data_IF_153431594999
#
_entry.id   IF_153431594999
#
_cell.length_a   1.000
_cell.length_b   1.000
_cell.length_c   1.000
_cell.angle_alpha   90.00
_cell.angle_beta   90.00
_cell.angle_gamma   90.00
#
_symmetry.space_group_name_H-M   'P 1'
#
loop_
_entity.id
_entity.type
_entity.pdbx_description
1 polymer ?
#
# COMPACT_ATOMS: atom_id res chain seq x y z
N UNK A 1 -39.11 -7.11 6.26
CA UNK A 1 -38.19 -7.37 6.72
C UNK A 1 -37.37 -6.50 6.55
N UNK A 2 -37.05 -5.01 6.98
CA UNK A 2 -35.97 -4.35 6.45
C UNK A 2 -34.60 -5.31 6.19
N UNK A 3 -34.22 -4.66 5.17
CA UNK A 3 -32.79 -5.43 5.05
C UNK A 3 -32.20 -3.83 5.25
N UNK A 4 -31.76 -3.29 6.40
CA UNK A 4 -30.99 -1.80 7.14
C UNK A 4 -29.26 -1.94 6.10
N UNK A 5 -28.94 -2.91 5.66
CA UNK A 5 -27.89 -3.21 5.10
C UNK A 5 -27.48 -3.00 3.32
N UNK A 6 -28.75 -3.47 2.64
CA UNK A 6 -29.03 -3.04 1.42
C UNK A 6 -30.02 -1.51 0.97
N UNK A 7 -30.62 -1.24 2.20
CA UNK A 7 -30.65 0.52 2.35
C UNK A 7 -28.90 1.64 2.26
N UNK A 8 -28.29 0.85 3.43
CA UNK A 8 -26.99 1.60 3.42
C UNK A 8 -26.33 1.30 2.31
N UNK A 9 -26.52 -0.04 1.43
CA UNK A 9 -25.50 -0.49 0.28
C UNK A 9 -26.00 1.09 -1.22
N UNK A 10 -27.51 0.85 -1.09
CA UNK A 10 -28.14 1.84 -2.38
C UNK A 10 -27.84 3.16 -1.90
N UNK A 11 -27.90 3.77 -0.81
CA UNK A 11 -27.04 5.02 -0.52
C UNK A 11 -26.25 5.55 -0.50
N UNK A 12 -25.20 4.86 -0.76
CA UNK A 12 -23.59 4.72 -0.71
C UNK A 12 -23.60 4.53 -1.84
N UNK A 13 -24.07 3.44 -3.06
CA UNK A 13 -23.98 3.88 -4.88
C UNK A 13 -24.46 5.37 -5.24
N UNK A 14 -25.54 5.19 -4.78
CA UNK A 14 -26.50 6.60 -5.42
C UNK A 14 -25.32 7.94 -5.03
N UNK A 15 -25.25 7.65 -3.94
CA UNK A 15 -24.49 8.81 -2.97
C UNK A 15 -22.79 8.77 -4.06
N UNK A 16 -22.53 7.79 -4.19
CA UNK A 16 -21.13 7.58 -4.75
C UNK A 16 -21.17 8.06 -7.19
N UNK A 17 -22.58 7.81 -7.18
CA UNK A 17 -23.11 7.91 -8.80
C UNK A 17 -22.96 9.63 -8.73
N UNK A 18 -23.72 9.93 -7.62
CA UNK A 18 -23.82 11.69 -7.85
C UNK A 18 -22.44 12.28 -8.10
N UNK A 19 -21.14 11.86 -6.78
CA UNK A 19 -19.94 11.88 -6.39
C UNK A 19 -19.19 12.00 -7.71
N UNK A 20 -19.20 10.76 -8.39
CA UNK A 20 -18.58 10.39 -9.25
C UNK A 20 -19.07 10.83 -11.18
N UNK A 21 -20.26 11.64 -11.28
CA UNK A 21 -20.44 12.79 -12.03
C UNK A 21 -19.78 13.63 -11.61
N UNK A 22 -19.84 14.36 -11.02
CA UNK A 22 -19.27 15.92 -10.42
C UNK A 22 -17.65 15.70 -10.66
N UNK A 23 -16.94 14.40 -9.90
CA UNK A 23 -15.58 14.36 -10.06
C UNK A 23 -15.24 14.40 -11.65
N UNK A 24 -15.98 13.53 -12.84
CA UNK A 24 -15.37 13.37 -13.93
C UNK A 24 -15.96 14.64 -14.60
N UNK A 25 -16.78 15.46 -14.27
CA UNK A 25 -17.14 16.94 -14.89
C UNK A 25 -15.82 17.32 -14.69
N UNK A 26 -15.11 17.36 -13.83
CA UNK A 26 -13.61 18.52 -13.39
C UNK A 26 -12.98 17.43 -13.35
N UNK A 27 -12.80 16.28 -14.30
CA UNK A 27 -11.58 15.36 -14.78
C UNK A 27 -10.61 15.22 -13.10
N UNK A 28 -11.88 14.90 -12.00
CA UNK A 28 -10.84 14.50 -10.51
C UNK A 28 -10.78 12.88 -11.07
N UNK A 29 -9.87 12.12 -10.62
CA UNK A 29 -9.52 10.37 -10.82
C UNK A 29 -10.65 9.97 -9.98
N UNK A 30 -11.77 8.95 -10.27
CA UNK A 30 -12.63 8.19 -10.51
C UNK A 30 -12.55 7.65 -8.29
N UNK A 31 -11.14 7.39 -7.71
CA UNK A 31 -10.98 6.97 -7.12
C UNK A 31 -11.21 8.37 -5.90
N UNK A 32 -10.62 9.49 -6.05
CA UNK A 32 -10.49 10.30 -5.07
C UNK A 32 -12.45 10.86 -4.76
N UNK A 33 -13.17 10.24 -5.96
CA UNK A 33 -14.96 10.52 -5.55
C UNK A 33 -15.13 9.44 -4.77
N UNK A 34 -14.90 8.53 -5.18
CA UNK A 34 -15.02 7.21 -3.82
C UNK A 34 -14.42 7.38 -2.46
N UNK A 35 -13.43 8.00 -2.20
CA UNK A 35 -12.92 8.52 -1.32
C UNK A 35 -13.84 8.86 -0.34
N UNK A 36 -14.36 10.53 -1.03
CA UNK A 36 -14.74 11.53 -1.00
C UNK A 36 -16.56 11.05 -0.67
N UNK A 37 -17.23 10.16 -1.81
CA UNK A 37 -18.29 9.20 -1.28
C UNK A 37 -18.47 8.65 0.41
N UNK A 38 -17.33 8.00 0.26
CA UNK A 38 -16.50 6.91 1.81
C UNK A 38 -17.30 8.15 3.21
N UNK A 39 -16.34 9.56 2.59
CA UNK A 39 -16.40 10.54 4.31
C UNK A 39 -17.89 11.12 4.34
N UNK A 40 -18.08 11.40 2.66
CA UNK A 40 -19.68 11.69 2.78
C UNK A 40 -20.80 11.04 3.42
N UNK A 41 -20.47 9.89 3.25
CA UNK A 41 -21.45 8.42 3.54
C UNK A 41 -21.76 7.99 4.84
N UNK A 42 -20.05 8.10 5.34
CA UNK A 42 -20.21 7.41 6.57
C UNK A 42 -20.13 8.41 7.97
N UNK A 43 -19.86 7.72 9.37
CA UNK A 43 -20.60 8.50 10.22
C UNK A 43 -20.48 9.63 10.91
N UNK A 44 -19.11 10.50 10.34
CA UNK A 44 -18.71 11.53 10.53
C UNK A 44 -18.93 12.64 9.81
N UNK A 45 -19.59 12.26 8.32
CA UNK A 45 -20.71 12.93 7.09
C UNK A 45 -21.88 13.21 7.79
N UNK A 46 -22.53 12.66 6.72
CA UNK A 46 -23.99 12.65 6.57
C UNK A 46 -24.85 11.71 7.31
N UNK A 47 -23.98 10.63 8.21
CA UNK A 47 -24.26 9.72 8.80
C UNK A 47 -25.38 8.19 8.15
N UNK A 48 -25.50 8.47 7.07
CA UNK A 48 -25.89 7.28 6.02
C UNK A 48 -25.99 6.07 6.26
N UNK A 49 -24.29 5.65 6.74
CA UNK A 49 -23.53 4.76 6.92
C UNK A 49 -23.40 4.46 8.72
N UNK A 50 -24.42 3.43 9.53
CA UNK A 50 -24.35 3.35 10.67
C UNK A 50 -23.58 2.03 10.83
N UNK A 51 -23.86 0.83 9.83
CA UNK A 51 -23.52 -0.45 10.23
C UNK A 51 -22.10 -0.37 9.53
N UNK A 52 -21.39 -0.11 9.79
CA UNK A 52 -19.64 0.47 9.21
C UNK A 52 -18.87 -0.72 9.33
N UNK A 53 -19.05 -1.95 10.30
CA UNK A 53 -18.74 -3.29 10.39
C UNK A 53 -18.98 -4.23 8.86
N UNK A 54 -20.50 -4.23 8.79
CA UNK A 54 -20.77 -4.88 7.65
C UNK A 54 -20.48 -4.36 6.03
N UNK A 55 -20.49 -2.99 6.46
CA UNK A 55 -20.17 -2.47 4.60
C UNK A 55 -18.13 -2.61 4.51
N UNK A 56 -17.82 -2.63 5.75
CA UNK A 56 -16.19 -3.04 5.98
C UNK A 56 -15.88 -4.41 5.69
N UNK A 57 -16.74 -5.77 5.84
CA UNK A 57 -16.75 -7.04 5.14
C UNK A 57 -17.16 -7.01 3.79
N UNK A 58 -17.88 -5.76 3.57
CA UNK A 58 -18.06 -5.88 2.01
C UNK A 58 -17.12 -5.32 0.69
N UNK A 59 -16.55 -4.17 1.54
CA UNK A 59 -15.67 -3.99 0.84
C UNK A 59 -13.87 -4.67 0.61
N UNK A 60 -13.85 -5.32 2.22
CA UNK A 60 -13.01 -5.77 1.61
C UNK A 60 -12.94 -7.34 0.98
N UNK A 61 -14.05 -7.81 0.53
CA UNK A 61 -14.76 -8.90 -0.43
C UNK A 61 -13.98 -8.12 -1.88
N UNK A 62 -14.53 -6.69 -1.61
CA UNK A 62 -14.46 -6.10 -3.10
C UNK A 62 -13.15 -5.97 -3.54
N UNK A 63 -12.11 -5.41 -2.63
CA UNK A 63 -10.82 -5.29 -3.07
C UNK A 63 -10.23 -6.18 -3.07
N UNK A 64 -10.28 -7.75 -2.59
CA UNK A 64 -10.05 -9.05 -2.94
C UNK A 64 -10.14 -9.75 -4.19
N UNK A 65 -11.50 -9.20 -4.46
CA UNK A 65 -11.74 -9.57 -6.18
C UNK A 65 -11.30 -8.62 -7.50
N UNK A 66 -11.14 -7.11 -6.69
CA UNK A 66 -10.37 -6.43 -7.76
C UNK A 66 -8.80 -6.70 -8.03
N UNK A 67 -8.47 -7.05 -7.07
CA UNK A 67 -6.82 -7.32 -6.66
C UNK A 67 -6.66 -8.87 -7.87
N UNK A 68 -7.64 -9.87 -7.22
CA UNK A 68 -7.60 -11.07 -8.17
C UNK A 68 -7.88 -10.85 -10.11
N UNK A 69 -8.96 -10.24 -10.05
CA UNK A 69 -9.16 -9.70 -11.86
C UNK A 69 -8.30 -8.69 -12.14
N UNK A 70 -7.26 -8.22 -11.41
CA UNK A 70 -6.14 -7.52 -11.85
C UNK A 70 -5.18 -8.59 -11.93
N UNK A 71 -4.90 -9.26 -10.98
CA UNK A 71 -3.87 -10.45 -10.87
C UNK A 71 -4.16 -11.18 -12.14
N UNK A 72 -4.91 -11.87 -12.37
CA UNK A 72 -5.43 -12.53 -13.71
C UNK A 72 -5.18 -11.97 -15.27
N UNK A 73 -5.71 -10.68 -15.20
CA UNK A 73 -5.15 -9.64 -16.47
C UNK A 73 -3.41 -9.87 -16.48
N UNK A 74 -3.20 -9.96 -15.75
CA UNK A 74 -1.75 -9.76 -15.46
C UNK A 74 -0.63 -10.81 -15.57
N UNK A 75 0.78 -10.79 -16.81
CA UNK A 75 1.43 -12.09 -16.67
C UNK A 75 2.76 -12.23 -15.89
N UNK A 76 2.82 -13.28 -15.36
CA UNK A 76 3.76 -13.34 -14.27
C UNK A 76 5.26 -13.81 -15.15
N UNK A 77 5.15 -14.03 -16.57
CA UNK A 77 6.26 -14.20 -17.06
C UNK A 77 6.41 -13.06 -18.06
N UNK A 78 5.74 -11.88 -17.86
CA UNK A 78 6.29 -10.64 -18.27
C UNK A 78 7.06 -9.63 -17.06
N UNK A 79 6.70 -9.92 -15.62
CA UNK A 79 6.91 -9.40 -14.94
C UNK A 79 8.58 -10.43 -14.53
N UNK A 80 8.50 -11.81 -14.84
CA UNK A 80 10.22 -12.45 -14.54
C UNK A 80 10.81 -11.93 -16.37
N UNK A 81 10.15 -11.20 -17.12
CA UNK A 81 11.40 -10.44 -18.18
C UNK A 81 11.51 -9.29 -17.41
N UNK A 82 10.94 -8.55 -16.09
CA UNK A 82 11.42 -7.24 -15.43
C UNK A 82 12.10 -7.83 -14.66
N UNK A 83 12.51 -8.44 -13.77
CA UNK A 83 13.15 -8.83 -13.04
C UNK A 83 14.50 -7.61 -12.20
N UNK A 84 15.03 -7.48 -13.27
CA UNK A 84 15.98 -6.03 -13.16
C UNK A 84 14.84 -4.78 -11.99
N UNK A 85 13.58 -4.64 -13.21
CA UNK A 85 13.32 -3.45 -12.47
C UNK A 85 12.12 -4.03 -10.92
N UNK A 86 12.10 -4.79 -10.56
CA UNK A 86 11.64 -5.28 -9.90
C UNK A 86 12.50 -4.81 -8.26
N UNK A 87 13.93 -5.56 -8.61
CA UNK A 87 15.01 -5.31 -7.88
C UNK A 87 15.46 -3.84 -7.50
N UNK A 88 16.19 -3.46 -9.04
CA UNK A 88 16.75 -2.28 -8.79
C UNK A 88 15.75 -1.14 -8.84
N UNK A 89 14.42 -0.76 -9.37
CA UNK A 89 13.62 0.05 -9.10
C UNK A 89 12.96 0.50 -8.12
N UNK A 90 12.51 -0.73 -7.98
CA UNK A 90 11.65 -0.94 -6.05
C UNK A 90 12.66 -0.47 -5.04
N UNK A 91 13.85 -1.27 -5.17
CA UNK A 91 14.98 -0.83 -3.97
C UNK A 91 15.39 0.66 -3.95
N UNK A 92 15.48 1.31 -5.60
CA UNK A 92 16.01 2.56 -5.42
C UNK A 92 14.74 3.61 -4.81
N UNK A 93 13.28 3.19 -5.27
CA UNK A 93 12.23 3.81 -5.01
C UNK A 93 11.97 4.31 -3.59
N UNK A 94 12.12 2.02 -2.74
CA UNK A 94 12.04 2.16 -1.30
C UNK A 94 13.11 3.36 -0.51
N UNK A 95 14.38 3.09 -1.19
CA UNK A 95 15.48 3.74 -0.49
C UNK A 95 15.22 5.39 -0.24
N UNK A 96 14.92 5.49 -1.53
CA UNK A 96 15.54 6.83 -1.87
C UNK A 96 14.04 7.43 -0.34
N UNK A 97 12.90 6.89 -0.93
CA UNK A 97 11.67 7.77 -0.37
C UNK A 97 11.94 7.57 1.47
N UNK A 98 12.03 6.38 1.81
CA UNK A 98 12.60 5.97 3.15
C UNK A 98 13.62 6.82 3.65
N UNK A 99 14.70 7.09 2.97
CA UNK A 99 15.59 8.30 3.34
C UNK A 99 15.47 9.20 3.23
N UNK A 100 14.50 9.97 2.30
CA UNK A 100 14.12 11.18 2.56
C UNK A 100 12.90 11.45 3.23
N UNK A 101 11.97 10.50 3.58
CA UNK A 101 11.53 10.56 4.68
C UNK A 101 11.78 10.32 6.07
N UNK A 102 12.97 9.84 6.59
CA UNK A 102 13.55 10.05 7.76
C UNK A 102 14.35 11.16 7.77
N UNK A 103 14.64 12.01 7.16
CA UNK A 103 15.75 13.40 6.54
C UNK A 103 14.69 14.39 7.49
N UNK A 104 13.56 13.99 6.88
CA UNK A 104 12.87 15.14 7.03
C UNK A 104 12.08 14.90 8.35
N UNK A 105 11.92 13.74 9.11
CA UNK A 105 11.51 13.64 10.16
C UNK A 105 12.17 14.18 11.22
N UNK A 106 14.25 14.09 11.22
CA UNK A 106 14.85 14.46 12.08
C UNK A 106 14.58 15.92 11.80
N UNK A 107 14.58 16.32 10.72
CA UNK A 107 14.14 18.00 11.31
C UNK A 107 13.35 18.71 11.76
N UNK A 108 11.87 17.81 11.93
CA UNK A 108 11.26 18.19 12.80
C UNK A 108 11.54 17.68 14.32
N UNK A 109 12.38 17.15 14.49
CA UNK A 109 12.91 16.80 16.36
C UNK A 109 12.89 15.32 16.33
N UNK A 110 12.06 14.66 15.30
CA UNK A 110 11.58 13.05 16.04
C UNK A 110 13.17 12.40 16.42
N UNK A 111 13.16 11.47 17.04
CA UNK A 111 14.46 10.89 17.18
C UNK A 111 15.02 9.89 15.62
N UNK A 112 15.98 8.97 15.52
CA UNK A 112 16.41 8.41 14.97
C UNK A 112 15.73 7.11 14.48
N UNK A 113 15.00 6.66 15.62
CA UNK A 113 14.04 5.35 15.58
C UNK A 113 12.71 5.53 15.01
N UNK A 114 11.91 6.64 15.44
CA UNK A 114 10.88 7.41 14.88
C UNK A 114 11.27 8.09 13.42
N UNK A 115 12.77 8.57 12.97
CA UNK A 115 12.43 9.10 11.57
C UNK A 115 12.85 7.87 10.82
N UNK A 116 13.31 6.85 11.01
CA UNK A 116 12.95 5.35 10.04
C UNK A 116 12.21 4.59 9.80
N UNK A 117 11.02 4.75 11.27
CA UNK A 117 10.13 4.07 11.20
C UNK A 117 8.97 5.48 10.34
N UNK A 118 9.02 6.61 10.25
CA UNK A 118 8.12 7.45 9.21
C UNK A 118 8.92 7.71 8.40
N UNK A 119 10.06 7.42 7.77
CA UNK A 119 10.62 6.77 6.64
C UNK A 119 10.03 5.86 5.64
N UNK A 120 9.83 4.28 6.75
CA UNK A 120 9.35 2.78 6.34
C UNK A 120 7.88 3.29 5.50
N UNK A 121 7.38 3.88 6.77
CA UNK A 121 5.86 4.40 6.66
C UNK A 121 5.48 4.95 5.43
N UNK A 122 6.39 6.32 5.01
CA UNK A 122 6.28 7.39 3.74
C UNK A 122 6.38 6.13 2.27
N UNK A 123 7.57 5.39 2.39
CA UNK A 123 7.78 5.20 1.56
C UNK A 123 6.91 3.97 1.11
N UNK A 124 5.97 3.35 1.44
CA UNK A 124 4.94 2.52 1.14
C UNK A 124 3.93 3.08 0.36
N UNK A 125 3.22 2.03 -0.71
CA UNK A 125 2.09 2.99 -1.32
C UNK A 125 1.07 2.07 -1.65
N UNK A 126 -0.12 2.35 -1.48
CA UNK A 126 -1.77 1.70 -1.96
C UNK A 126 -1.50 0.74 -3.23
N UNK A 127 -1.18 -0.44 -3.12
CA UNK A 127 -1.62 -1.23 -4.27
C UNK A 127 -2.68 -1.28 -4.87
N UNK A 128 -3.79 -1.69 -4.17
CA UNK A 128 -5.03 -1.62 -4.86
C UNK A 128 -5.59 -0.37 -5.72
N UNK A 129 -5.32 0.70 -4.88
CA UNK A 129 -5.62 1.78 -5.64
C UNK A 129 -4.50 2.33 -7.05
N UNK A 130 -3.47 2.39 -6.76
CA UNK A 130 -2.76 2.33 -7.62
C UNK A 130 -2.55 1.14 -9.07
N UNK A 131 -3.37 0.74 -8.62
CA UNK A 131 -3.45 -0.93 -9.58
C UNK A 131 -4.94 -0.44 -10.06
N UNK A 132 -6.08 0.01 -9.68
CA UNK A 132 -7.60 0.12 -9.79
C UNK A 132 -7.12 1.61 -11.34
N UNK A 133 -6.13 2.71 -10.77
CA UNK A 133 -5.86 3.69 -11.27
C UNK A 133 -5.51 3.22 -12.83
N UNK A 134 -4.56 2.12 -12.73
CA UNK A 134 -3.56 1.92 -13.98
C UNK A 134 -4.88 1.33 -14.76
N UNK A 135 -5.60 0.68 -14.37
CA UNK A 135 -6.24 -0.51 -14.92
C UNK A 135 -7.66 0.54 -15.69
N UNK A 136 -8.25 1.86 -14.91
CA UNK A 136 -8.96 2.59 -15.64
C UNK A 136 -8.43 3.53 -16.55
N UNK A 137 -6.73 3.50 -16.45
CA UNK A 137 -6.46 4.01 -17.72
C UNK A 137 -6.41 3.44 -18.80
N UNK A 138 -6.43 2.17 -18.80
CA UNK A 138 -5.86 0.87 -19.27
C UNK A 138 -3.82 0.50 -19.59
N UNK A 139 -3.80 1.33 -18.02
CA UNK A 139 -1.87 1.16 -18.56
C UNK A 139 -1.51 0.04 -18.06
N UNK A 140 -2.12 -0.81 -16.99
CA UNK A 140 -1.27 -2.20 -16.80
C UNK A 140 -0.64 -2.70 -17.57
N UNK A 141 -1.12 -3.33 -18.94
CA UNK A 141 0.09 -3.70 -19.61
C UNK A 141 0.67 -2.92 -20.59
N UNK A 142 0.85 -1.87 -19.62
CA UNK A 142 2.25 -1.08 -20.66
C UNK A 142 3.66 -0.80 -20.31
N UNK A 143 4.71 -0.57 -20.89
CA UNK A 143 5.99 -0.38 -20.68
C UNK A 143 6.02 0.16 -18.74
N UNK A 144 5.25 1.52 -18.30
CA UNK A 144 4.92 2.12 -17.18
C UNK A 144 4.20 1.24 -16.25
N UNK A 145 3.02 0.49 -16.31
CA UNK A 145 2.56 0.12 -15.68
C UNK A 145 3.37 -1.19 -15.42
N UNK A 146 4.06 -2.03 -15.83
CA UNK A 146 4.79 -3.08 -16.10
C UNK A 146 6.07 -2.70 -14.92
N UNK A 147 6.68 -1.51 -14.98
CA UNK A 147 7.42 -0.53 -13.98
C UNK A 147 6.73 -0.59 -12.36
N UNK A 148 5.57 0.14 -12.63
CA UNK A 148 4.63 0.46 -11.75
C UNK A 148 4.46 -0.79 -10.48
N UNK A 149 4.07 -1.69 -10.98
CA UNK A 149 3.39 -3.09 -10.49
C UNK A 149 4.97 -3.95 -10.29
N UNK A 150 6.08 -3.69 -10.74
CA UNK A 150 7.08 -4.37 -10.63
C UNK A 150 7.57 -3.19 -9.09
N UNK A 151 7.44 -2.00 -8.75
CA UNK A 151 7.89 -1.41 -7.53
C UNK A 151 6.85 -1.70 -6.20
N UNK A 152 5.58 -1.75 -6.66
CA UNK A 152 4.65 -2.58 -5.46
C UNK A 152 4.82 -3.82 -5.47
N UNK A 153 5.44 -4.83 -6.52
CA UNK A 153 5.32 -5.97 -5.79
C UNK A 153 7.03 -5.83 -4.64
N UNK A 154 7.80 -5.38 -5.13
CA UNK A 154 8.75 -5.08 -4.68
C UNK A 154 8.57 -4.44 -2.99
N UNK A 155 7.63 -3.15 -2.72
CA UNK A 155 7.10 -2.72 -1.49
C UNK A 155 5.96 -3.91 -0.81
N UNK A 156 5.55 -4.45 -1.48
CA UNK A 156 4.55 -5.14 -0.59
C UNK A 156 5.87 -6.63 -0.05
N UNK A 157 6.64 -7.02 -0.49
CA UNK A 157 7.38 -7.81 0.27
C UNK A 157 8.68 -7.16 1.31
N UNK A 158 8.85 -5.33 0.91
CA UNK A 158 10.01 -5.25 2.06
C UNK A 158 8.46 -4.34 2.93
N UNK A 159 7.22 -4.95 3.30
CA UNK A 159 6.50 -4.00 4.06
C UNK A 159 6.76 -4.85 5.06
N UNK A 160 6.63 -6.61 5.12
CA UNK A 160 7.07 -7.49 5.60
C UNK A 160 8.27 -7.14 7.23
N UNK A 161 9.36 -7.13 6.39
CA UNK A 161 10.30 -6.75 7.30
C UNK A 161 10.57 -5.63 8.02
N UNK A 162 9.93 -4.28 7.57
CA UNK A 162 9.64 -3.10 7.73
C UNK A 162 9.16 -3.23 9.10
N UNK A 163 7.48 -3.88 9.06
CA UNK A 163 6.90 -3.94 10.13
C UNK A 163 7.13 -4.84 11.14
N UNK A 164 8.43 -5.71 10.94
CA UNK A 164 9.06 -6.59 11.97
C UNK A 164 10.17 -5.80 12.44
N UNK A 165 10.57 -5.00 11.85
CA UNK A 165 11.55 -3.77 12.70
C UNK A 165 10.85 -3.13 13.47
N UNK A 166 9.42 -2.63 13.39
CA UNK A 166 8.60 -1.91 14.21
C UNK A 166 8.67 -1.79 15.91
N UNK A 167 8.93 -2.81 16.69
CA UNK A 167 8.38 -3.24 17.83
C UNK A 167 10.26 -2.93 18.02
N UNK A 168 11.01 -3.08 17.26
CA UNK A 168 12.88 -2.53 17.80
C UNK A 168 12.94 -1.29 17.60
N UNK A 169 12.25 -0.52 16.91
CA UNK A 169 12.80 0.69 16.64
C UNK A 169 11.49 1.55 18.10
N UNK A 170 10.86 0.99 18.86
CA UNK A 170 9.55 1.34 19.17
C UNK A 170 10.49 1.30 21.14
N UNK A 171 11.39 0.15 20.86
CA UNK A 171 12.25 0.13 22.26
C UNK A 171 11.91 -0.78 23.08
N UNK A 172 10.67 -1.53 22.49
CA UNK A 172 10.18 -3.17 23.03
C UNK A 172 11.31 -4.10 23.21
N UNK A 173 12.30 -3.88 22.51
CA UNK A 173 13.50 -5.10 22.56
C UNK A 173 13.87 -4.75 24.03
N UNK A 174 13.68 -5.92 24.58
CA UNK A 174 14.40 -6.66 25.87
C UNK A 174 16.01 -5.31 26.11
N UNK A 175 15.54 -4.98 27.75
CA UNK A 175 16.22 -4.48 28.42
C UNK A 175 18.04 -5.16 28.91
N UNK A 176 19.23 -4.26 27.89
CA UNK A 176 20.13 -5.07 28.06
C UNK A 176 21.20 -4.78 26.77
N UNK A 177 22.16 -3.35 27.21
CA UNK A 177 23.11 -3.60 26.93
C UNK A 177 23.68 -3.40 25.10
N UNK A 178 24.69 -2.44 24.76
CA UNK A 178 24.77 -2.14 23.19
C UNK A 178 25.51 -2.81 22.30
N UNK A 179 25.14 -4.58 22.68
CA UNK A 179 24.98 -5.92 22.14
C UNK A 179 23.38 -5.65 21.40
N UNK A 180 22.46 -5.18 21.65
CA UNK A 180 21.27 -5.43 21.13
C UNK A 180 21.42 -4.66 20.46
N UNK A 181 21.86 -3.36 19.95
CA UNK A 181 21.70 -2.25 18.73
C UNK A 181 22.33 -2.90 17.98
N UNK A 182 23.63 -3.73 17.67
CA UNK A 182 24.89 -4.54 16.86
C UNK A 182 23.56 -5.84 16.53
N UNK A 183 23.39 -6.38 17.29
CA UNK A 183 22.52 -7.92 17.02
C UNK A 183 21.24 -7.01 15.75
N UNK A 184 20.66 -6.10 16.34
CA UNK A 184 19.32 -5.50 15.99
C UNK A 184 19.38 -5.01 14.42
N UNK A 185 20.39 -4.34 14.37
CA UNK A 185 21.16 -3.76 12.81
C UNK A 185 21.58 -4.94 12.13
N UNK A 186 22.32 -6.04 12.85
CA UNK A 186 22.23 -6.90 12.12
C UNK A 186 21.51 -8.42 11.32
N UNK A 187 20.24 -8.16 12.34
CA UNK A 187 18.92 -8.50 12.00
C UNK A 187 18.32 -8.14 11.09
N UNK A 188 18.69 -6.56 11.06
CA UNK A 188 18.02 -5.83 9.70
C UNK A 188 18.72 -6.45 8.67
N UNK A 189 19.79 -6.35 8.66
CA UNK A 189 20.49 -6.69 7.45
C UNK A 189 20.78 -8.10 7.05
N UNK A 190 20.66 -8.67 7.81
CA UNK A 190 20.29 -10.27 7.35
C UNK A 190 18.90 -10.61 6.79
N UNK A 191 18.18 -9.47 6.98
CA UNK A 191 16.32 -9.49 6.92
C UNK A 191 16.42 -9.44 5.03
N UNK A 192 16.99 -7.78 4.93
CA UNK A 192 17.38 -7.33 3.96
C UNK A 192 18.04 -8.18 2.80
N UNK A 193 18.90 -8.63 3.31
CA UNK A 193 20.13 -9.76 2.14
C UNK A 193 19.10 -11.14 2.09
N UNK A 194 18.40 -11.55 3.44
CA UNK A 194 17.41 -12.54 3.07
C UNK A 194 16.27 -12.07 1.85
N UNK A 195 15.54 -10.89 2.11
CA UNK A 195 14.59 -10.40 0.64
C UNK A 195 15.25 -10.88 -0.33
N UNK A 196 16.68 -9.65 -0.62
CA UNK A 196 17.30 -9.72 -1.74
C UNK A 196 17.76 -11.45 -2.07
N UNK A 197 18.36 -12.26 -1.76
CA UNK A 197 18.66 -13.53 -1.94
C UNK A 197 17.22 -14.49 -2.10
N UNK A 198 16.04 -14.05 -1.48
CA UNK A 198 14.95 -14.76 -1.79
C UNK A 198 14.29 -14.07 -3.10
N UNK A 199 14.44 -13.20 -2.99
CA UNK A 199 14.15 -12.02 -4.26
C UNK A 199 14.44 -12.65 -5.67
N UNK A 200 15.87 -12.92 -5.64
CA UNK A 200 17.07 -13.65 -6.30
C UNK A 200 16.82 -15.26 -6.88
N UNK A 201 16.54 -15.61 -5.66
CA UNK A 201 16.23 -17.38 -5.47
C UNK A 201 14.74 -17.88 -6.34
N UNK A 202 13.41 -17.15 -5.78
CA UNK A 202 12.64 -17.10 -6.25
C UNK A 202 12.09 -17.04 -7.37
N UNK A 203 13.30 -16.58 -8.31
CA UNK A 203 12.86 -15.79 -9.70
C UNK A 203 13.71 -17.19 -10.07
N UNK A 204 13.21 -18.07 -11.16
CA UNK A 204 13.49 -18.95 -11.73
C UNK A 204 14.23 -18.43 -12.80
N UNK A 205 15.70 -18.96 -13.55
CA UNK A 205 16.49 -18.70 -14.63
C UNK A 205 15.34 -18.49 -15.64
#
# INVERSE_FOLDING_TARGET
MEIPLLTELVVIFGLASIVLLICNRFRIPSIVGLLLTGILSGPHGLRFVQKVHEVEILSELGIVLLLFTIGLEFSLKQLMQSKKQVILGGALQVGLTLGIGALFSMLFGLNSAQSVFFGCAIALSSTAITLKFLQERGLISSSYGRLVVAILIFQDMAAVPMMLITPLLAGSGVDGESASVFLQLGIGLVLVACVFVGAQSIVPR
#
